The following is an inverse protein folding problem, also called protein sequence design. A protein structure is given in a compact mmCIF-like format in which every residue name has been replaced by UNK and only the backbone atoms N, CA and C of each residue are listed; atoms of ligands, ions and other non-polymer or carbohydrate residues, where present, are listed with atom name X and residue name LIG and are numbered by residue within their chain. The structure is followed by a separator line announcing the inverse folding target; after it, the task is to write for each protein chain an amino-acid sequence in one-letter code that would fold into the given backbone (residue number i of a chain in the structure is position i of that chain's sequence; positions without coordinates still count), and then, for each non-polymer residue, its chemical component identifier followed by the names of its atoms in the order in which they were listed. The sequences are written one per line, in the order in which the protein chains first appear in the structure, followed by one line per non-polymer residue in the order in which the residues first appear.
data_IF_307869309508
#
_entry.id   IF_307869309508
#
_cell.length_a   1.000
_cell.length_b   1.000
_cell.length_c   1.000
_cell.angle_alpha   90.00
_cell.angle_beta   90.00
_cell.angle_gamma   90.00
#
_symmetry.space_group_name_H-M   'P 1'
#
loop_
_entity.id
_entity.type
_entity.pdbx_description
1 polymer ?
#
# COMPACT_ATOMS: atom_id res chain seq x y z
N UNK A 1 7.94 1.92 -0.55
CA UNK A 1 8.44 0.30 -0.36
C UNK A 1 9.72 0.36 -0.03
N UNK A 2 10.18 -0.78 0.60
CA UNK A 2 11.31 -1.09 1.59
C UNK A 2 12.49 -0.95 0.66
N UNK A 3 12.57 -1.63 -1.06
CA UNK A 3 13.40 -1.37 -1.61
C UNK A 3 13.31 -1.51 -2.97
N UNK A 4 14.01 -1.09 -3.98
CA UNK A 4 13.78 -0.89 -5.61
C UNK A 4 13.04 -2.35 -5.92
N UNK A 5 14.16 -3.48 -5.67
CA UNK A 5 13.38 -4.59 -5.86
C UNK A 5 12.17 -4.85 -6.06
N UNK A 6 11.30 -3.96 -5.24
CA UNK A 6 9.42 -4.23 -4.83
C UNK A 6 9.22 -3.60 -5.98
N UNK A 7 10.00 -2.80 -6.73
CA UNK A 7 9.02 -2.14 -7.69
C UNK A 7 8.33 -2.66 -9.16
N UNK A 8 9.19 -4.19 -9.10
CA UNK A 8 7.80 -5.10 -10.40
C UNK A 8 7.00 -5.47 -10.26
N UNK A 9 6.50 -4.91 -8.99
CA UNK A 9 5.35 -5.83 -8.01
C UNK A 9 4.71 -4.31 -8.30
N UNK A 10 5.25 -3.18 -6.97
CA UNK A 10 4.64 -2.10 -6.81
C UNK A 10 4.24 -1.24 -7.99
N UNK A 11 4.50 -1.20 -9.13
CA UNK A 11 4.76 -0.48 -10.48
C UNK A 11 3.00 -0.65 -10.44
N UNK A 12 2.49 -1.91 -10.07
CA UNK A 12 1.18 -2.35 -10.59
C UNK A 12 -0.06 -1.63 -10.07
N UNK A 13 0.16 -1.02 -8.67
CA UNK A 13 -0.27 -0.14 -7.80
C UNK A 13 0.10 1.30 -8.20
N UNK A 14 0.91 1.68 -8.57
CA UNK A 14 0.87 3.20 -9.17
C UNK A 14 0.24 3.10 -10.79
N UNK A 15 0.22 2.27 -11.41
CA UNK A 15 -1.10 1.73 -12.76
C UNK A 15 -2.21 1.70 -12.40
N UNK A 16 -2.72 1.48 -11.29
CA UNK A 16 -3.87 1.47 -10.69
C UNK A 16 -4.67 3.05 -10.56
N UNK A 17 -3.72 3.39 -10.00
CA UNK A 17 -3.77 5.21 -9.32
C UNK A 17 -3.79 5.77 -10.47
N UNK A 18 -3.18 5.79 -11.65
CA UNK A 18 -2.86 6.42 -12.55
C UNK A 18 -4.57 6.21 -13.54
N UNK A 19 -4.68 5.10 -13.63
CA UNK A 19 -6.22 4.60 -14.32
C UNK A 19 -7.20 5.74 -13.85
N UNK A 20 -7.26 5.68 -12.65
CA UNK A 20 -8.36 6.64 -11.64
C UNK A 20 -7.96 8.14 -11.50
N UNK A 21 -6.71 8.83 -12.03
CA UNK A 21 -6.05 9.87 -11.93
C UNK A 21 -5.68 10.73 -10.59
N UNK A 22 -5.29 9.69 -9.75
CA UNK A 22 -5.26 9.84 -8.41
C UNK A 22 -3.58 10.16 -8.17
N UNK A 23 -3.57 11.35 -7.83
CA UNK A 23 -2.11 12.34 -7.80
C UNK A 23 -1.67 11.16 -6.52
N UNK A 24 -0.39 10.54 -6.90
CA UNK A 24 0.72 9.85 -5.92
C UNK A 24 2.20 9.89 -6.12
N UNK A 25 2.53 10.03 -4.88
CA UNK A 25 4.15 9.46 -4.88
C UNK A 25 4.71 8.08 -4.60
N UNK A 26 5.83 7.63 -5.44
CA UNK A 26 6.57 6.52 -4.73
C UNK A 26 7.80 6.96 -4.30
N UNK A 27 8.24 6.12 -3.73
CA UNK A 27 9.51 6.39 -2.72
C UNK A 27 9.99 4.83 -2.05
N UNK A 28 11.27 5.16 -2.60
CA UNK A 28 11.71 3.84 -2.01
C UNK A 28 12.70 4.88 -0.28
N UNK A 29 12.01 3.50 1.16
CA UNK A 29 11.67 3.68 2.30
C UNK A 29 11.69 2.35 3.00
N UNK A 30 13.07 2.48 3.70
CA UNK A 30 13.46 1.12 4.01
C UNK A 30 13.58 1.21 5.42
N UNK A 31 12.86 0.54 6.57
CA UNK A 31 12.12 0.30 7.54
C UNK A 31 13.51 -0.11 8.16
N UNK A 32 14.41 -1.20 7.93
CA UNK A 32 15.77 -1.67 7.89
C UNK A 32 17.16 -0.61 7.93
N UNK A 33 17.00 -0.28 6.85
CA UNK A 33 18.36 0.39 6.46
C UNK A 33 17.79 1.95 6.44
N UNK A 34 16.92 2.43 6.36
CA UNK A 34 16.85 3.87 6.54
C UNK A 34 15.74 4.31 7.00
N UNK A 35 15.75 3.87 8.71
CA UNK A 35 14.81 4.25 9.62
C UNK A 35 14.51 5.28 10.06
N UNK A 36 15.08 6.12 10.08
CA UNK A 36 15.12 7.78 10.35
C UNK A 36 14.40 8.23 9.05
N UNK A 37 14.63 8.00 7.89
CA UNK A 37 13.94 8.26 6.68
C UNK A 37 12.45 7.92 7.05
N UNK A 38 12.26 7.15 7.32
CA UNK A 38 11.17 6.54 7.36
C UNK A 38 10.43 6.98 8.39
N UNK A 39 10.35 7.31 9.86
CA UNK A 39 10.13 7.82 10.76
C UNK A 39 9.64 9.42 10.20
N UNK A 40 10.51 10.01 9.65
CA UNK A 40 10.43 11.67 8.91
C UNK A 40 9.09 11.10 7.94
N UNK A 41 9.29 10.38 7.02
CA UNK A 41 8.42 10.16 5.85
C UNK A 41 6.83 10.22 6.91
N UNK A 42 6.49 8.86 7.45
CA UNK A 42 5.53 8.86 8.07
C UNK A 42 4.89 10.15 9.05
N UNK A 43 5.68 10.49 10.12
CA UNK A 43 5.26 11.56 10.83
C UNK A 43 4.73 12.54 10.04
N UNK A 44 5.25 13.32 8.46
CA UNK A 44 4.88 14.29 7.97
C UNK A 44 4.36 13.88 6.91
N UNK A 45 3.26 12.96 6.72
CA UNK A 45 2.41 12.07 5.59
C UNK A 45 1.48 13.01 5.93
N UNK A 46 0.96 13.04 7.01
CA UNK A 46 -0.65 13.82 6.82
C UNK A 46 -0.44 15.33 6.45
N UNK A 47 0.54 16.16 6.83
CA UNK A 47 0.97 17.34 6.99
C UNK A 47 0.92 17.98 5.21
N UNK A 48 1.47 17.06 4.36
CA UNK A 48 2.02 17.29 3.24
C UNK A 48 0.08 16.83 2.63
N UNK A 49 -0.41 16.54 2.90
CA UNK A 49 -1.99 15.82 2.43
C UNK A 49 -2.14 14.35 1.80
N UNK A 50 -0.67 13.78 2.25
CA UNK A 50 -1.07 12.43 1.88
C UNK A 50 -2.34 11.80 2.65
N UNK A 51 -3.05 10.96 2.00
CA UNK A 51 -4.46 10.52 2.56
C UNK A 51 -4.52 9.48 3.15
N UNK A 52 -3.55 8.44 1.98
CA UNK A 52 -3.44 6.67 2.16
C UNK A 52 -1.62 6.42 1.85
N UNK A 53 -1.67 5.43 2.67
CA UNK A 53 0.50 5.14 2.18
C UNK A 53 -0.15 3.57 2.09
N UNK A 54 0.41 3.28 0.70
CA UNK A 54 0.69 1.83 0.01
C UNK A 54 1.86 1.60 0.74
N UNK A 55 2.37 0.32 1.41
CA UNK A 55 3.66 0.39 1.89
C UNK A 55 3.61 -1.15 1.65
N UNK A 56 4.62 -1.89 0.49
CA UNK A 56 5.51 -3.08 -0.15
C UNK A 56 6.37 -3.30 0.58
N UNK A 57 6.72 -4.26 1.16
CA UNK A 57 7.70 -4.90 1.97
C UNK A 57 7.81 -6.74 1.38
N UNK A 58 9.34 -7.35 1.81
CA UNK A 58 9.11 -8.62 1.69
C UNK A 58 10.55 -9.16 2.63
N UNK A 59 9.98 -10.60 2.72
CA UNK A 59 10.53 -10.94 3.80
C UNK A 59 10.36 -10.60 5.33
N UNK A 60 11.32 -9.83 6.18
CA UNK A 60 10.85 -9.27 7.12
C UNK A 60 10.44 -7.67 7.48
N UNK A 61 8.79 -8.37 6.47
CA UNK A 61 8.05 -7.16 5.83
C UNK A 61 7.33 -5.92 6.96
N UNK A 62 9.06 -5.42 7.86
CA UNK A 62 8.04 -4.79 9.20
C UNK A 62 7.68 -3.45 8.17
N UNK A 63 7.97 -2.78 7.74
CA UNK A 63 7.46 -1.34 6.83
C UNK A 63 6.21 -0.92 6.66
N UNK A 64 5.29 -1.31 6.83
CA UNK A 64 3.93 -1.19 6.79
C UNK A 64 3.68 -0.99 8.48
N UNK A 65 3.62 -2.09 9.17
CA UNK A 65 3.64 -2.21 10.77
C UNK A 65 4.28 -0.85 11.09
N UNK A 66 5.13 -0.38 10.87
CA UNK A 66 5.90 0.88 11.49
C UNK A 66 5.35 1.62 10.71
N UNK A 67 5.09 2.00 9.81
CA UNK A 67 4.50 3.54 9.15
C UNK A 67 3.29 3.23 9.88
N UNK A 68 2.60 2.68 10.20
CA UNK A 68 1.07 2.56 11.07
C UNK A 68 1.73 2.97 12.56
N UNK A 69 2.59 2.29 13.28
CA UNK A 69 2.84 3.15 14.02
C UNK A 69 3.04 4.39 14.62
N UNK A 70 3.17 5.16 13.71
CA UNK A 70 3.49 6.34 13.68
C UNK A 70 2.67 7.48 12.59
N UNK A 71 2.26 7.22 11.84
CA UNK A 71 0.84 7.84 11.07
C UNK A 71 -0.31 7.15 11.39
N UNK A 72 -1.45 8.35 11.24
CA UNK A 72 -2.98 8.08 11.72
C UNK A 72 -3.33 7.95 10.42
N UNK A 73 -3.15 8.30 9.12
CA UNK A 73 -3.51 8.01 8.09
C UNK A 73 -3.23 6.48 7.73
N UNK A 74 -4.31 5.82 6.67
CA UNK A 74 -4.50 4.69 6.57
C UNK A 74 -3.36 3.92 6.13
N UNK A 75 -2.85 2.59 6.55
CA UNK A 75 -1.68 1.96 5.96
C UNK A 75 -2.59 0.78 5.23
N UNK A 76 -2.35 0.69 4.06
CA UNK A 76 -2.11 -0.76 3.26
C UNK A 76 -0.69 -1.29 2.57
N UNK A 77 -0.43 -2.40 3.19
CA UNK A 77 0.46 -3.07 3.54
C UNK A 77 0.13 -4.09 2.23
N UNK A 78 1.61 -4.27 1.50
CA UNK A 78 1.09 -5.63 0.40
C UNK A 78 2.60 -6.12 0.53
N UNK A 79 2.08 -7.36 0.40
CA UNK A 79 2.91 -8.78 0.72
C UNK A 79 4.05 -8.91 -0.57
N UNK A 80 5.29 -8.64 -0.31
CA UNK A 80 6.04 -9.34 -2.03
C UNK A 80 6.31 -10.01 -1.72
N UNK A 81 6.57 -10.91 -2.88
CA UNK A 81 6.95 -12.16 -2.99
C UNK A 81 8.25 -12.56 -2.47
N UNK A 82 8.64 -13.41 -1.47
CA UNK A 82 10.11 -13.53 -1.45
C UNK A 82 10.69 -14.93 -1.53
N UNK A 83 11.81 -15.26 -1.64
CA UNK A 83 12.66 -16.05 -2.88
C UNK A 83 12.38 -17.44 -2.06
N UNK A 84 12.81 -17.41 -0.70
CA UNK A 84 12.77 -18.41 0.32
C UNK A 84 11.03 -18.98 0.56
N UNK A 85 10.43 -18.37 0.99
CA UNK A 85 8.51 -18.97 1.58
C UNK A 85 7.86 -18.19 0.87
N UNK A 86 8.34 -18.12 -0.51
CA UNK A 86 7.20 -17.22 -1.63
C UNK A 86 6.13 -16.12 -1.19
N UNK A 87 6.53 -15.55 -0.60
CA UNK A 87 6.04 -14.19 0.44
C UNK A 87 5.09 -14.39 1.32
N UNK A 88 5.06 -15.82 2.26
CA UNK A 88 4.30 -16.33 3.24
C UNK A 88 4.67 -15.79 4.82
N UNK A 89 6.38 -15.20 4.86
CA UNK A 89 6.90 -14.75 5.58
C UNK A 89 6.73 -12.95 5.65
N UNK A 90 6.36 -12.51 4.20
CA UNK A 90 6.27 -10.84 4.09
C UNK A 90 4.73 -11.06 4.71
N UNK A 91 4.37 -11.88 4.19
CA UNK A 91 2.35 -11.91 4.28
C UNK A 91 2.12 -11.80 6.09
N UNK A 92 2.92 -12.77 6.98
CA UNK A 92 2.54 -12.77 8.31
C UNK A 92 3.42 -11.66 9.21
N UNK A 93 4.27 -11.15 8.64
CA UNK A 93 4.90 -9.86 9.20
C UNK A 93 4.03 -8.82 8.55
N UNK A 94 3.05 -8.76 8.42
CA UNK A 94 2.56 -7.88 7.66
C UNK A 94 1.19 -8.14 8.15
N UNK A 95 0.42 -8.85 8.57
CA UNK A 95 -0.97 -9.20 9.14
C UNK A 95 -1.17 -9.17 10.18
N UNK A 96 0.12 -9.75 10.96
CA UNK A 96 -0.21 -9.77 12.79
C UNK A 96 0.39 -8.76 13.19
N UNK A 97 -0.47 -7.74 13.06
CA UNK A 97 -0.20 -6.49 14.32
C UNK A 97 -0.86 -6.52 15.29
N UNK A 98 -0.58 -5.94 16.36
CA UNK A 98 -1.50 -5.56 17.76
C UNK A 98 -2.33 -5.08 17.42
N UNK A 99 -3.38 -4.91 18.50
CA UNK A 99 -4.55 -4.22 18.68
C UNK A 99 -3.69 -2.82 19.00
N UNK A 100 -4.88 -2.13 18.18
CA UNK A 100 -4.21 -0.94 17.99
C UNK A 100 -3.64 -0.09 17.26
N UNK A 101 -2.99 -1.03 16.38
CA UNK A 101 -2.16 -0.97 15.27
C UNK A 101 -2.39 -1.27 13.93
N UNK A 102 -3.96 -0.89 13.53
CA UNK A 102 -3.71 -1.54 11.81
C UNK A 102 -3.16 -1.19 10.60
N UNK A 103 -3.13 -2.53 10.10
CA UNK A 103 -2.26 -2.29 9.32
C UNK A 103 -3.75 -3.43 7.85
N UNK A 104 -4.07 -2.65 6.57
CA UNK A 104 -5.12 -3.23 5.74
C UNK A 104 -4.03 -4.10 4.69
N UNK A 105 -3.74 -5.58 5.32
CA UNK A 105 -2.95 -6.60 4.71
C UNK A 105 -3.68 -7.02 3.61
N UNK A 106 -3.20 -6.96 2.15
CA UNK A 106 -3.66 -7.28 0.73
C UNK A 106 -3.20 -8.63 0.30
N UNK A 107 -2.95 -9.35 -0.69
CA UNK A 107 -3.00 -10.48 -1.08
C UNK A 107 -1.01 -9.97 -1.14
N UNK A 108 -0.57 -11.41 -1.70
CA UNK A 108 0.81 -11.53 -2.10
C UNK A 108 1.13 -10.93 -3.86
N UNK A 109 2.26 -10.31 -3.65
CA UNK A 109 2.55 -9.86 -5.05
C UNK A 109 1.70 -8.96 -5.81
N UNK A 110 2.01 -9.20 -7.18
CA UNK A 110 0.74 -8.30 -8.12
C UNK A 110 -0.39 -8.32 -7.79
N UNK A 111 -1.53 -9.47 -7.17
CA UNK A 111 -2.34 -9.06 -7.08
C UNK A 111 -2.94 -8.16 -6.17
N UNK A 112 -2.33 -8.28 -4.77
CA UNK A 112 -2.40 -7.59 -3.84
C UNK A 112 -1.82 -5.86 -4.03
N UNK A 113 -0.74 -5.51 -4.82
CA UNK A 113 -0.35 -4.31 -5.15
C UNK A 113 -1.67 -3.55 -5.72
N UNK A 114 -2.20 -4.10 -6.90
CA UNK A 114 -3.33 -3.66 -7.51
C UNK A 114 -4.40 -3.43 -6.57
N UNK A 115 -5.03 -4.30 -5.64
CA UNK A 115 -5.77 -4.37 -4.60
C UNK A 115 -5.87 -3.14 -3.53
N UNK A 116 -4.64 -3.17 -3.34
CA UNK A 116 -3.89 -1.73 -2.80
C UNK A 116 -4.51 -0.53 -3.04
N UNK A 117 -4.18 -0.18 -4.22
CA UNK A 117 -4.43 1.14 -5.10
C UNK A 117 -5.99 0.63 -5.31
N UNK A 118 -7.05 -0.30 -5.27
CA UNK A 118 -8.18 -0.33 -5.36
C UNK A 118 -8.71 0.35 -4.40
N UNK A 119 -8.36 -0.39 -3.06
CA UNK A 119 -8.99 -0.30 -1.74
C UNK A 119 -8.65 1.38 -1.75
N UNK A 120 -7.25 2.01 -1.70
CA UNK A 120 -7.82 3.45 -1.81
C UNK A 120 -8.44 4.35 -2.73
N UNK A 121 -8.80 3.91 -3.93
CA UNK A 121 -9.79 3.76 -4.79
C UNK A 121 -10.83 4.27 -3.79
N UNK A 122 -11.58 2.97 -3.57
CA UNK A 122 -12.46 2.90 -2.84
C UNK A 122 -12.78 4.12 -1.32
N UNK A 123 -11.77 4.12 -0.57
CA UNK A 123 -11.71 4.97 0.48
C UNK A 123 -11.93 6.65 0.12
N UNK A 124 -11.04 6.79 -0.64
CA UNK A 124 -11.33 8.08 -1.33
C UNK A 124 -12.17 8.88 -2.33
N UNK A 125 -13.21 7.53 -2.25
CA UNK A 125 -14.65 7.44 -3.28
C UNK A 125 -15.15 8.24 -2.21
N UNK A 126 -15.50 7.74 -0.71
CA UNK A 126 -16.65 8.10 -0.05
C UNK A 126 -17.28 9.44 -0.26
N UNK A 127 -15.52 10.53 -0.21
CA UNK A 127 -15.75 11.97 -0.20
C UNK A 127 -16.17 12.49 -1.56
N UNK A 128 -15.70 11.53 -2.62
CA UNK A 128 -15.85 12.21 -3.83
C UNK A 128 -16.38 11.06 -5.02
N UNK A 129 -17.86 12.31 -5.25
CA UNK A 129 -18.93 11.65 -5.92
C UNK A 129 -18.17 11.16 -7.14
N UNK A 130 -17.59 11.82 -8.44
CA UNK A 130 -16.83 11.51 -9.77
C UNK A 130 -15.92 10.77 -9.75
N UNK A 131 -14.76 10.26 -8.55
CA UNK A 131 -14.57 8.86 -8.29
C UNK A 131 -14.73 8.11 -8.04
N UNK A 132 -16.19 8.11 -7.38
CA UNK A 132 -17.26 7.17 -6.78
C UNK A 132 -17.83 6.34 -8.03
N UNK A 133 -18.25 7.21 -8.60
CA UNK A 133 -19.15 6.99 -10.30
C UNK A 133 -17.87 6.09 -11.29
N UNK A 134 -16.92 6.53 -11.14
CA UNK A 134 -15.59 6.51 -12.31
C UNK A 134 -15.37 4.70 -11.77
N UNK A 135 -15.22 4.33 -10.40
CA UNK A 135 -15.03 3.32 -9.90
C UNK A 135 -15.85 2.14 -9.76
N UNK A 136 -17.08 2.87 -9.51
CA UNK A 136 -18.32 1.61 -10.10
C UNK A 136 -18.67 1.17 -11.36
N UNK A 137 -18.57 2.17 -12.33
CA UNK A 137 -18.05 1.89 -13.97
C UNK A 137 -17.16 0.93 -14.21
N UNK A 138 -16.13 1.07 -13.73
CA UNK A 138 -15.00 0.21 -13.96
C UNK A 138 -15.14 -1.23 -13.49
N UNK A 139 -15.73 -1.27 -11.89
CA UNK A 139 -16.17 -2.59 -11.44
C UNK A 139 -16.95 -3.27 -12.70
N UNK A 140 -17.96 -2.32 -13.07
CA UNK A 140 -18.82 -3.32 -14.14
C UNK A 140 -18.45 -3.71 -15.37
N UNK A 141 -17.17 -3.25 -15.96
CA UNK A 141 -16.42 -3.38 -16.89
C UNK A 141 -15.93 -5.45 -16.80
N UNK A 142 -15.36 -5.31 -15.23
CA UNK A 142 -14.97 -6.48 -15.14
C UNK A 142 -16.04 -7.98 -15.24
N UNK A 143 -17.66 -7.69 -15.19
CA UNK A 143 -18.27 -8.74 -15.46
C UNK A 143 -18.20 -9.63 -16.18
N UNK A 144 -17.22 -8.67 -17.61
CA UNK A 144 -17.15 -9.75 -18.62
C UNK A 144 -15.64 -10.27 -19.06
N UNK A 145 -15.27 -10.45 -17.75
CA UNK A 145 -13.87 -11.24 -17.71
C UNK A 145 -13.68 -12.84 -17.67
#
# INVERSE_FOLDING_TARGET
MGSQSDWPTMKHASKILKLFNIKHEVKIISAHRTPKRMFEYAERAEQRGIEIIIAGAGGAAHLPGMTASISNIPVLGVPIESKKLKGLDSLLSIAQMPAGVPVGTLAVGEAGAKNAALLAVSILSSNNTKLKKNYASWRLSLIHI
#
